data_IF_312148190227
#
_entry.id   IF_312148190227
#
_cell.length_a   1.000
_cell.length_b   1.000
_cell.length_c   1.000
_cell.angle_alpha   90.00
_cell.angle_beta   90.00
_cell.angle_gamma   90.00
#
_symmetry.space_group_name_H-M   'P 1'
#
loop_
_entity.id
_entity.type
_entity.pdbx_description
1 polymer ?
#
# COMPACT_ATOMS: atom_id res chain seq x y z
N UNK A 1 1.81 -27.18 -18.44
CA UNK A 1 1.01 -27.06 -17.05
C UNK A 1 0.71 -25.71 -16.82
N UNK A 2 -0.28 -25.17 -16.55
CA UNK A 2 -0.96 -23.84 -16.21
C UNK A 2 -0.95 -23.61 -14.82
N UNK A 3 -0.53 -22.67 -14.41
CA UNK A 3 -0.26 -22.23 -13.19
C UNK A 3 -1.46 -21.64 -13.02
N UNK A 4 -2.81 -22.53 -12.16
CA UNK A 4 -3.80 -22.42 -11.88
C UNK A 4 -4.08 -21.56 -10.89
N UNK A 5 -4.28 -20.30 -10.24
CA UNK A 5 -4.79 -19.34 -9.52
C UNK A 5 -5.47 -20.45 -8.37
N UNK A 6 -4.82 -20.17 -6.91
CA UNK A 6 -5.09 -21.25 -5.93
C UNK A 6 -6.34 -20.74 -4.99
N UNK A 7 -7.18 -19.37 -5.20
CA UNK A 7 -8.26 -19.15 -4.46
C UNK A 7 -9.21 -18.29 -5.79
N UNK A 8 -10.24 -18.31 -5.60
CA UNK A 8 -11.47 -17.72 -6.52
C UNK A 8 -11.37 -16.11 -6.19
N UNK A 9 -10.50 -15.52 -5.53
CA UNK A 9 -9.72 -13.78 -5.97
C UNK A 9 -8.49 -14.08 -6.47
N UNK A 10 -8.45 -12.53 -6.42
CA UNK A 10 -7.44 -11.99 -7.60
C UNK A 10 -5.78 -12.57 -7.39
N UNK A 11 -5.03 -12.94 -8.25
CA UNK A 11 -3.38 -13.59 -8.18
C UNK A 11 -2.59 -12.40 -8.49
N UNK A 12 -1.54 -12.15 -7.59
CA UNK A 12 -0.19 -11.33 -8.87
C UNK A 12 0.53 -12.15 -9.83
N UNK A 13 0.30 -11.34 -11.01
CA UNK A 13 1.72 -12.29 -11.45
C UNK A 13 2.83 -11.25 -12.07
N UNK A 14 3.89 -11.22 -12.10
CA UNK A 14 5.21 -10.98 -12.73
C UNK A 14 5.52 -11.46 -13.95
N UNK A 15 6.09 -10.04 -15.02
CA UNK A 15 7.06 -10.13 -16.21
C UNK A 15 8.27 -9.25 -15.99
N UNK A 16 9.27 -10.11 -16.45
CA UNK A 16 10.90 -9.41 -16.58
C UNK A 16 10.84 -8.92 -18.09
N UNK A 17 11.43 -7.44 -18.03
CA UNK A 17 11.69 -6.96 -18.75
C UNK A 17 13.08 -7.63 -19.46
N UNK A 18 13.29 -7.76 -20.66
CA UNK A 18 14.35 -8.03 -21.59
C UNK A 18 15.19 -7.38 -21.92
N UNK A 19 15.97 -7.64 -23.00
CA UNK A 19 16.62 -6.49 -24.21
C UNK A 19 15.73 -6.35 -25.03
N UNK A 20 14.46 -7.48 -25.40
CA UNK A 20 13.87 -7.73 -26.66
C UNK A 20 12.52 -7.07 -26.53
N UNK A 21 12.28 -6.70 -25.08
CA UNK A 21 10.53 -6.50 -24.87
C UNK A 21 10.50 -6.98 -23.44
N UNK A 22 9.31 -7.94 -22.82
CA UNK A 22 8.87 -8.93 -21.85
C UNK A 22 8.82 -9.88 -21.95
N UNK A 23 9.27 -10.60 -20.85
CA UNK A 23 8.87 -12.36 -20.79
C UNK A 23 7.29 -12.67 -20.84
N UNK A 24 7.31 -13.68 -20.79
CA UNK A 24 6.23 -14.54 -20.51
C UNK A 24 5.30 -14.04 -19.31
N UNK A 25 3.98 -14.25 -19.10
CA UNK A 25 3.77 -13.85 -17.62
C UNK A 25 3.95 -14.94 -16.78
N UNK A 26 4.15 -15.00 -15.91
CA UNK A 26 4.83 -15.82 -14.53
C UNK A 26 3.68 -15.78 -13.28
N UNK A 27 2.92 -16.41 -13.25
CA UNK A 27 2.25 -16.68 -11.34
C UNK A 27 3.39 -16.24 -10.74
N UNK A 28 3.36 -15.13 -9.51
CA UNK A 28 3.98 -14.37 -8.68
C UNK A 28 4.01 -15.89 -7.44
N UNK A 29 5.07 -15.67 -6.53
CA UNK A 29 5.07 -16.96 -5.45
C UNK A 29 3.82 -17.40 -4.85
N UNK A 30 3.98 -18.64 -4.68
CA UNK A 30 2.52 -19.26 -4.13
C UNK A 30 2.33 -18.79 -2.80
N UNK A 31 3.31 -18.42 -1.86
CA UNK A 31 3.16 -18.17 -0.46
C UNK A 31 2.44 -16.83 -0.27
N UNK A 32 2.86 -15.33 -1.32
CA UNK A 32 2.25 -14.89 -1.02
C UNK A 32 0.82 -14.62 -1.87
N UNK A 33 0.56 -15.27 -3.14
CA UNK A 33 -0.41 -15.85 -3.53
C UNK A 33 -1.97 -16.44 -2.62
N UNK A 34 -1.08 -16.76 -1.34
CA UNK A 34 -1.85 -17.48 -0.70
C UNK A 34 -3.30 -17.43 0.06
N UNK A 35 -3.40 -15.79 0.13
CA UNK A 35 -4.19 -15.35 0.58
C UNK A 35 -5.15 -14.70 -0.74
N UNK A 36 -6.32 -13.78 -0.15
CA UNK A 36 -7.14 -13.07 -0.69
C UNK A 36 -6.46 -11.20 -0.93
N UNK A 37 -6.45 -11.39 -2.01
CA UNK A 37 -5.86 -9.54 -2.59
C UNK A 37 -6.47 -8.62 -3.26
N UNK A 38 -6.69 -7.66 -2.86
CA UNK A 38 -7.54 -6.43 -3.05
C UNK A 38 -6.83 -5.14 -2.57
N UNK A 39 -7.09 -3.96 -3.50
CA UNK A 39 -6.46 -3.75 -5.33
C UNK A 39 -5.01 -3.61 -4.90
N UNK A 40 -4.33 -3.60 -4.06
CA UNK A 40 -2.93 -3.46 -4.58
C UNK A 40 -1.69 -4.07 -3.70
N UNK A 41 -0.95 -4.47 -4.92
CA UNK A 41 0.81 -4.68 -4.60
C UNK A 41 1.61 -3.67 -4.15
N UNK A 42 2.29 -3.97 -3.22
CA UNK A 42 3.28 -2.94 -3.19
C UNK A 42 5.00 -3.70 -2.84
N UNK A 43 6.10 -4.12 -2.99
CA UNK A 43 7.23 -4.16 -3.13
C UNK A 43 7.93 -3.19 -2.62
N UNK A 44 8.92 -3.43 -1.42
CA UNK A 44 9.81 -2.42 -0.95
C UNK A 44 11.63 -3.24 -1.66
N UNK A 45 12.28 -2.15 -2.23
CA UNK A 45 13.88 -2.83 -2.50
C UNK A 45 14.10 -4.11 -1.62
N UNK A 46 14.15 -4.68 -0.65
CA UNK A 46 14.86 -5.70 -0.05
C UNK A 46 13.98 -6.89 -0.49
N UNK A 47 12.97 -6.74 -1.39
CA UNK A 47 11.98 -7.73 -1.38
C UNK A 47 10.83 -7.90 -0.85
N UNK A 48 10.76 -7.22 0.68
CA UNK A 48 9.39 -7.82 1.08
C UNK A 48 8.35 -7.20 0.26
N UNK A 49 6.86 -7.45 -0.11
CA UNK A 49 5.78 -7.61 -0.58
C UNK A 49 4.59 -7.60 0.45
N UNK A 50 4.18 -6.07 0.38
CA UNK A 50 2.88 -5.65 0.79
C UNK A 50 1.17 -5.86 0.01
N UNK A 51 0.54 -6.66 0.58
CA UNK A 51 -0.87 -6.64 0.19
C UNK A 51 -2.13 -6.57 0.91
N UNK A 52 -3.12 -6.53 0.85
CA UNK A 52 -3.96 -6.28 1.68
C UNK A 52 -5.33 -7.27 1.01
N UNK A 53 -6.13 -7.41 1.86
CA UNK A 53 -7.78 -7.53 1.70
C UNK A 53 -8.70 -7.03 2.82
N UNK A 54 -8.74 -5.86 2.95
CA UNK A 54 -9.31 -4.92 4.16
C UNK A 54 -8.38 -4.97 5.27
N UNK A 55 -7.28 -5.81 5.46
CA UNK A 55 -5.99 -6.38 6.50
C UNK A 55 -4.98 -6.12 5.62
N UNK A 56 -4.25 -4.89 5.99
CA UNK A 56 -2.36 -4.91 5.43
C UNK A 56 -1.56 -6.20 6.08
N UNK A 57 -0.72 -6.75 5.09
CA UNK A 57 0.35 -7.94 5.35
C UNK A 57 1.52 -8.09 4.78
N UNK A 58 2.41 -8.31 5.39
CA UNK A 58 3.56 -8.53 4.71
C UNK A 58 4.14 -9.68 4.57
N UNK A 59 4.78 -9.77 3.81
CA UNK A 59 5.20 -11.28 3.15
C UNK A 59 6.54 -10.74 2.84
N UNK A 60 7.97 -11.02 3.89
CA UNK A 60 9.02 -10.83 4.04
C UNK A 60 10.09 -11.73 3.42
N UNK A 61 10.74 -11.16 2.41
CA UNK A 61 11.88 -11.88 1.49
C UNK A 61 13.58 -12.29 2.55
N UNK A 62 13.20 -13.42 2.55
CA UNK A 62 14.16 -13.87 3.28
C UNK A 62 14.83 -15.23 2.74
N UNK A 63 16.46 -15.31 2.96
CA UNK A 63 16.54 -16.46 2.20
C UNK A 63 16.51 -17.25 0.85
N UNK A 64 16.37 -16.06 0.11
CA UNK A 64 15.27 -16.26 -1.05
C UNK A 64 13.93 -16.70 -1.40
N UNK A 65 13.75 -16.64 -0.31
CA UNK A 65 12.22 -17.26 -0.10
C UNK A 65 11.21 -16.15 0.62
N UNK A 66 9.99 -16.07 -0.06
CA UNK A 66 8.83 -15.35 0.72
C UNK A 66 8.23 -16.45 2.31
N UNK A 67 8.06 -15.36 3.14
CA UNK A 67 7.77 -16.05 4.29
C UNK A 67 6.00 -15.69 4.01
N UNK A 68 5.19 -16.72 5.02
CA UNK A 68 3.92 -16.42 4.37
C UNK A 68 3.56 -15.44 5.29
N UNK A 69 1.75 -14.29 4.43
CA UNK A 69 1.63 -13.26 4.56
C UNK A 69 1.50 -13.24 6.19
N UNK A 70 1.99 -12.22 6.99
CA UNK A 70 1.77 -11.70 8.54
C UNK A 70 1.36 -10.51 8.44
N UNK A 71 0.49 -10.36 9.43
CA UNK A 71 -0.39 -9.10 9.62
C UNK A 71 -0.01 -8.38 9.87
N UNK A 72 0.37 -6.80 9.07
CA UNK A 72 1.25 -5.65 10.35
C UNK A 72 0.64 -5.54 11.55
N UNK A 73 1.48 -4.38 12.42
CA UNK A 73 0.50 -4.25 13.79
C UNK A 73 -0.21 -3.95 13.57
N UNK A 74 -0.96 -3.60 15.50
CA UNK A 74 -2.35 -2.93 15.66
C UNK A 74 -2.40 -1.51 14.93
N UNK A 75 -0.78 -0.71 14.80
CA UNK A 75 -0.48 0.76 14.68
C UNK A 75 -0.83 0.76 13.08
N UNK A 76 -0.98 0.07 11.94
CA UNK A 76 -1.59 0.00 11.02
C UNK A 76 -3.11 -0.76 10.91
N UNK A 77 -3.15 -1.54 11.03
CA UNK A 77 -4.57 -2.58 11.01
C UNK A 77 -5.56 -2.13 12.10
N UNK A 78 -5.61 -1.60 13.04
CA UNK A 78 -6.53 -1.08 14.26
C UNK A 78 -7.82 -0.58 12.83
N UNK A 79 -8.89 -0.83 13.74
CA UNK A 79 -10.52 -0.21 12.63
C UNK A 79 -11.44 -0.14 14.31
N UNK A 80 -11.98 0.73 14.28
CA UNK A 80 -13.35 0.48 15.43
C UNK A 80 -14.40 -0.46 14.91
N UNK A 81 -14.58 -1.69 15.61
CA UNK A 81 -14.97 -2.95 15.05
C UNK A 81 -16.79 -2.21 14.96
N UNK A 82 -16.91 -0.75 15.32
CA UNK A 82 -18.21 -0.58 15.03
C UNK A 82 -18.91 0.23 13.79
N UNK A 83 -17.43 -0.09 13.12
CA UNK A 83 -17.47 0.34 11.87
C UNK A 83 -17.55 -0.68 10.99
N UNK A 84 -18.93 -1.22 10.27
CA UNK A 84 -19.44 -2.50 9.34
C UNK A 84 -18.29 -1.74 8.14
N UNK A 85 -17.58 -2.70 7.61
CA UNK A 85 -16.83 -2.68 6.63
C UNK A 85 -15.59 -1.45 6.21
N UNK A 86 -14.92 -1.55 7.82
CA UNK A 86 -13.79 -1.19 7.61
C UNK A 86 -12.62 -1.89 7.72
N UNK A 87 -11.32 -1.42 6.93
CA UNK A 87 -10.16 -1.82 6.65
C UNK A 87 -9.18 -1.36 6.40
N UNK A 88 -8.21 -1.91 6.32
CA UNK A 88 -7.38 -1.17 5.08
C UNK A 88 -6.18 -1.75 4.22
N UNK A 89 -6.47 -1.10 3.07
CA UNK A 89 -6.70 -1.49 1.81
C UNK A 89 -5.34 -0.37 0.89
N UNK A 90 -5.02 -1.18 -0.43
CA UNK A 90 -4.07 0.10 -0.78
C UNK A 90 -2.71 0.53 -0.67
N UNK A 91 -2.08 -0.75 -0.10
CA UNK A 91 -0.80 -0.35 0.94
C UNK A 91 0.31 -0.15 -0.41
N UNK A 92 1.22 1.06 -0.02
CA UNK A 92 2.32 1.80 -0.51
C UNK A 92 3.71 1.38 0.59
N UNK A 93 4.66 0.47 0.25
CA UNK A 93 5.41 1.06 1.23
C UNK A 93 6.97 1.28 0.37
N UNK A 94 7.58 2.49 1.33
CA UNK A 94 8.36 3.08 0.40
C UNK A 94 9.60 1.95 -0.35
N UNK A 95 10.47 2.71 -1.08
CA UNK A 95 11.51 1.62 -1.81
C UNK A 95 12.63 1.07 -0.11
N UNK A 96 13.05 2.16 0.26
CA UNK A 96 13.77 2.06 1.96
C UNK A 96 12.88 1.60 3.03
N UNK A 97 12.07 1.09 2.51
CA UNK A 97 11.05 0.53 3.71
C UNK A 97 10.79 1.22 5.14
N UNK A 98 11.11 2.71 5.29
CA UNK A 98 10.61 3.76 5.85
C UNK A 98 9.74 3.75 6.44
N UNK A 99 8.56 4.42 5.73
CA UNK A 99 7.07 4.94 5.74
C UNK A 99 6.46 3.56 4.83
N UNK A 100 4.75 3.39 5.18
CA UNK A 100 3.97 2.56 4.53
C UNK A 100 2.91 4.01 4.69
N UNK A 101 1.97 3.86 3.42
CA UNK A 101 0.61 4.98 2.91
C UNK A 101 -0.03 3.68 2.49
N UNK A 102 -1.17 3.76 3.08
CA UNK A 102 -2.35 3.31 3.03
C UNK A 102 -3.86 4.06 2.95
N UNK A 103 -4.99 2.85 2.38
CA UNK A 103 -6.14 3.90 2.69
C UNK A 103 -6.81 2.77 4.18
N UNK A 104 -7.82 3.58 4.39
CA UNK A 104 -8.46 3.50 5.83
C UNK A 104 -9.97 3.73 5.28
N UNK A 105 -10.88 2.41 5.00
CA UNK A 105 -11.94 2.70 4.82
C UNK A 105 -12.85 2.71 6.55
N UNK A 106 -13.41 3.84 6.16
CA UNK A 106 -13.84 4.25 7.35
C UNK A 106 -15.61 4.73 7.25
N UNK A 107 -16.75 4.25 7.10
CA UNK A 107 -17.31 4.67 6.78
C UNK A 107 -18.45 5.18 8.08
N UNK A 108 -17.74 5.90 8.29
CA UNK A 108 -18.30 7.40 9.33
C UNK A 108 -19.19 8.84 8.62
N UNK A 109 -19.88 9.09 9.65
CA UNK A 109 -20.68 10.49 8.72
C UNK A 109 -19.98 11.09 8.56
N UNK A 110 -18.48 11.32 8.40
CA UNK A 110 -17.41 12.47 8.05
C UNK A 110 -17.57 12.93 6.78
N UNK A 111 -17.57 13.85 6.08
CA UNK A 111 -17.64 14.07 4.75
C UNK A 111 -16.66 13.06 3.46
N UNK A 112 -15.84 12.17 4.18
CA UNK A 112 -14.55 11.45 3.60
C UNK A 112 -14.66 10.42 4.24
N UNK A 113 -15.34 8.93 3.25
CA UNK A 113 -15.80 7.73 3.58
C UNK A 113 -14.02 6.84 3.81
N UNK A 114 -13.40 7.60 3.39
CA UNK A 114 -12.01 6.99 3.07
C UNK A 114 -10.86 7.94 4.36
N UNK A 115 -10.23 7.64 5.20
CA UNK A 115 -8.58 8.48 5.51
C UNK A 115 -7.55 7.49 4.61
N UNK A 116 -6.70 8.35 4.18
CA UNK A 116 -5.29 8.58 3.23
C UNK A 116 -4.37 8.66 4.43
N UNK A 117 -3.38 7.60 4.81
CA UNK A 117 -2.59 7.82 5.95
C UNK A 117 -1.14 7.54 5.57
N UNK A 118 -0.77 7.80 6.25
CA UNK A 118 1.09 7.60 6.22
C UNK A 118 1.86 7.38 7.92
N UNK A 119 2.38 6.29 7.58
CA UNK A 119 2.69 5.38 8.98
C UNK A 119 4.41 5.73 8.54
N UNK A 120 4.65 5.68 9.20
CA UNK A 120 6.57 6.03 9.31
C UNK A 120 7.11 4.79 10.49
N UNK A 121 8.13 4.08 9.90
CA UNK A 121 8.50 3.26 10.81
C UNK A 121 10.29 4.07 11.56
N UNK A 122 9.97 3.38 13.26
CA UNK A 122 10.81 4.03 13.91
C UNK A 122 12.31 3.40 14.08
N UNK A 123 13.04 3.24 14.56
CA UNK A 123 14.64 3.13 14.73
C UNK A 123 14.23 1.39 14.88
N UNK A 124 13.61 1.16 16.02
CA UNK A 124 13.53 0.01 16.58
C UNK A 124 12.55 -1.65 15.91
N UNK A 125 12.54 -0.34 13.95
CA UNK A 125 11.32 -1.37 13.34
C UNK A 125 10.02 -1.49 13.44
N UNK A 126 9.57 -0.55 14.60
CA UNK A 126 7.97 -0.53 14.77
C UNK A 126 7.15 0.26 13.95
N UNK A 127 6.13 0.42 13.74
CA UNK A 127 5.08 1.24 13.21
C UNK A 127 4.96 2.12 13.81
N UNK A 128 5.27 3.76 13.84
CA UNK A 128 4.58 4.83 14.13
C UNK A 128 3.26 4.89 13.91
N UNK A 129 2.47 5.96 14.80
CA UNK A 129 0.94 6.00 14.71
C UNK A 129 0.91 6.89 13.47
N UNK A 130 -0.63 6.24 12.55
CA UNK A 130 -0.16 6.82 11.31
C UNK A 130 -0.93 8.08 11.07
N UNK A 131 -0.83 9.20 10.45
CA UNK A 131 -0.92 10.84 10.11
C UNK A 131 -1.91 10.68 8.73
N UNK A 132 -2.77 11.37 8.96
CA UNK A 132 -3.88 11.90 7.81
C UNK A 132 -3.01 12.82 6.94
N UNK A 133 -2.56 12.00 5.89
CA UNK A 133 -1.92 12.48 4.37
C UNK A 133 -2.93 13.12 3.50
N UNK A 134 -4.27 12.77 3.69
CA UNK A 134 -5.64 13.68 3.07
C UNK A 134 -5.51 14.60 3.67
N UNK A 135 -5.78 15.40 4.60
CA UNK A 135 -5.67 16.11 5.69
C UNK A 135 -4.47 17.35 4.88
N UNK A 136 -3.18 16.99 4.73
CA UNK A 136 -1.71 17.70 4.11
C UNK A 136 -2.59 18.17 3.12
N UNK A 137 -2.72 17.47 2.00
CA UNK A 137 -3.45 17.07 0.69
C UNK A 137 -4.53 18.12 0.42
N UNK A 138 -5.53 18.37 1.17
CA UNK A 138 -6.93 18.74 1.20
C UNK A 138 -7.63 18.05 0.46
N UNK A 139 -7.58 17.19 0.60
CA UNK A 139 -8.51 15.66 -0.09
C UNK A 139 -7.98 14.33 0.36
N UNK A 140 -9.38 13.26 0.03
CA UNK A 140 -8.71 11.87 0.29
C UNK A 140 -7.95 11.43 -0.76
N UNK A 141 -7.41 9.95 -0.61
CA UNK A 141 -6.58 9.34 -1.36
C UNK A 141 -6.58 8.05 -1.29
N UNK A 142 -6.11 7.33 -2.96
CA UNK A 142 -6.13 6.18 -2.45
C UNK A 142 -4.66 5.71 -3.15
N UNK A 143 -4.45 3.98 -3.33
CA UNK A 143 -3.49 3.74 -4.45
C UNK A 143 -2.04 4.42 -4.49
N UNK A 144 -1.17 4.97 -3.39
CA UNK A 144 -0.04 5.55 -3.64
C UNK A 144 0.89 4.82 -4.85
N UNK A 145 1.34 5.63 -5.21
CA UNK A 145 2.76 5.57 -5.90
C UNK A 145 3.80 6.16 -5.84
N UNK A 146 5.26 6.43 -6.03
CA UNK A 146 6.33 7.33 -5.84
C UNK A 146 7.08 6.99 -7.23
N UNK A 147 7.48 8.22 -8.07
CA UNK A 147 8.14 7.83 -9.13
C UNK A 147 9.10 7.49 -8.56
N UNK A 148 9.85 6.78 -10.01
CA UNK A 148 11.45 6.17 -9.43
C UNK A 148 12.38 6.83 -8.82
N UNK A 149 12.31 8.17 -9.77
CA UNK A 149 13.53 9.00 -9.21
C UNK A 149 12.91 10.12 -7.46
N UNK A 150 12.04 9.55 -6.65
CA UNK A 150 11.33 9.62 -5.97
C UNK A 150 11.04 11.03 -5.60
N UNK A 151 10.67 12.12 -6.74
CA UNK A 151 10.35 13.35 -6.75
C UNK A 151 8.52 13.38 -6.51
N UNK A 152 8.38 12.43 -7.09
CA UNK A 152 6.63 12.98 -6.89
C UNK A 152 5.70 11.47 -6.47
N UNK A 153 4.81 12.19 -5.71
CA UNK A 153 3.85 11.29 -5.16
C UNK A 153 2.73 11.39 -6.04
N UNK A 154 2.17 9.82 -6.67
CA UNK A 154 0.88 9.63 -7.19
C UNK A 154 -0.31 9.17 -6.60
N UNK A 155 -1.05 9.33 -6.72
CA UNK A 155 -2.60 8.77 -5.88
C UNK A 155 -4.05 9.14 -6.72
N UNK A 156 -4.66 8.08 -6.77
CA UNK A 156 -5.95 8.09 -6.84
C UNK A 156 -6.70 8.96 -5.94
N UNK A 157 -7.37 9.89 -6.48
CA UNK A 157 -8.88 10.82 -5.79
C UNK A 157 -9.83 11.45 -6.10
N UNK A 158 -11.07 11.58 -5.32
CA UNK A 158 -12.51 11.63 -6.08
C UNK A 158 -12.81 12.60 -5.57
N UNK A 159 -11.84 14.00 -5.36
CA UNK A 159 -11.52 15.33 -5.00
C UNK A 159 -12.21 16.16 -6.05
N UNK A 160 -13.11 17.10 -5.40
CA UNK A 160 -13.98 17.87 -6.55
C UNK A 160 -13.01 18.63 -7.13
N UNK A 161 -13.15 18.62 -8.91
CA UNK A 161 -12.16 19.29 -9.66
C UNK A 161 -11.88 18.45 -10.83
N UNK A 162 -12.37 17.49 -11.05
CA UNK A 162 -11.85 16.37 -11.90
C UNK A 162 -13.13 15.94 -12.81
N UNK A 163 -13.31 15.47 -14.15
CA UNK A 163 -14.19 15.62 -14.94
C UNK A 163 -14.65 13.90 -14.69
N UNK A 164 -14.36 13.32 -13.78
CA UNK A 164 -14.36 12.29 -13.52
C UNK A 164 -14.50 11.35 -12.00
N UNK A 165 -15.22 10.66 -11.26
CA UNK A 165 -15.77 10.07 -10.06
C UNK A 165 -14.48 9.95 -9.30
N UNK A 166 -13.18 9.54 -10.04
CA UNK A 166 -12.14 9.26 -9.59
C UNK A 166 -10.98 9.91 -10.52
N UNK A 167 -9.78 10.19 -10.59
CA UNK A 167 -8.62 10.81 -11.23
C UNK A 167 -7.33 10.67 -10.53
N UNK A 168 -6.24 10.46 -11.00
CA UNK A 168 -5.04 10.38 -11.06
C UNK A 168 -4.22 11.60 -10.85
N UNK A 169 -3.79 12.17 -9.44
CA UNK A 169 -3.18 12.86 -8.88
C UNK A 169 -1.67 12.97 -8.62
N UNK A 170 -0.49 13.89 -8.45
CA UNK A 170 0.51 14.00 -8.32
C UNK A 170 1.01 15.07 -7.12
N UNK A 171 1.12 15.38 -6.53
CA UNK A 171 2.22 15.84 -5.75
C UNK A 171 3.76 15.81 -5.95
N UNK A 172 4.83 17.18 -5.09
CA UNK A 172 6.14 16.79 -4.87
C UNK A 172 6.29 16.05 -3.69
N UNK A 173 6.54 15.16 -3.90
CA UNK A 173 7.01 14.24 -2.44
C UNK A 173 7.74 14.70 -1.26
N UNK A 174 8.33 16.06 -1.23
CA UNK A 174 8.69 16.59 -0.04
C UNK A 174 7.52 16.50 1.07
N UNK A 175 6.41 16.46 0.42
CA UNK A 175 5.39 16.70 1.55
C UNK A 175 5.18 15.22 2.71
N UNK A 176 5.97 14.41 2.18
CA UNK A 176 6.09 12.99 3.12
C UNK A 176 7.19 13.34 4.10
N UNK A 177 8.66 14.12 3.74
CA UNK A 177 9.65 14.76 4.52
C UNK A 177 8.90 15.71 5.68
N UNK A 178 8.05 16.53 5.28
CA UNK A 178 7.48 17.43 6.10
C UNK A 178 6.78 16.98 7.08
N UNK A 179 6.31 15.53 6.62
CA UNK A 179 5.30 14.70 7.75
C UNK A 179 6.49 13.84 8.64
N UNK A 180 7.50 13.39 8.28
CA UNK A 180 8.66 12.78 9.14
C UNK A 180 8.37 13.01 10.51
N UNK A 181 8.34 12.73 11.59
CA UNK A 181 8.12 13.08 13.06
C UNK A 181 9.75 12.85 13.44
N UNK A 182 10.08 14.42 14.12
CA UNK A 182 11.40 14.00 14.39
C UNK A 182 11.64 13.60 15.66
N UNK A 183 10.81 12.68 16.62
CA UNK A 183 11.07 12.12 17.45
C UNK A 183 11.33 10.36 17.12
N UNK A 184 11.34 9.97 16.08
CA UNK A 184 11.87 9.12 15.51
C UNK A 184 13.09 8.62 14.83
N UNK A 185 14.05 9.93 15.45
CA UNK A 185 15.60 9.42 14.89
C UNK A 185 16.14 8.92 16.02
#
# INVERSE_FOLDING_TARGET
MSAEGMSGDQDIWYMSRTKDGWSEPQLFDSVVNSIPIHWQVSMSRNGDVYTSNRTVVCSRFVDNRYTTPAKLPPAINSVPDSVQQAGCVAPFISPDSDYLIFTRFNPRPSARPTDFLISFKRADGSWGTPQDLGAKLGGNGMAARLSPDGKYLFFMSDRPGSARERSIYWVDAKVIKEMEPTDLK
#
